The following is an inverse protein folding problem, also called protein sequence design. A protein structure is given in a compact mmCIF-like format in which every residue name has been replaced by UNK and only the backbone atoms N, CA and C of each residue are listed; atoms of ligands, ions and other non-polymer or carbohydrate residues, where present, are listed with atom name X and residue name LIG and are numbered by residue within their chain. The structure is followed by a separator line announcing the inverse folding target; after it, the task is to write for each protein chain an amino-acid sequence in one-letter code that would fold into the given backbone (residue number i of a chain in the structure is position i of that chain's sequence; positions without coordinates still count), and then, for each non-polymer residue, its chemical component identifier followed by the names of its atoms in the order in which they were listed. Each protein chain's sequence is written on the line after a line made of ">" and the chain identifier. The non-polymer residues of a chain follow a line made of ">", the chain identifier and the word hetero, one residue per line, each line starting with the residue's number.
data_IF_279212116288
#
_entry.id   IF_279212116288
#
_cell.length_a   1.000
_cell.length_b   1.000
_cell.length_c   1.000
_cell.angle_alpha   90.00
_cell.angle_beta   90.00
_cell.angle_gamma   90.00
#
_symmetry.space_group_name_H-M   'P 1'
#
loop_
_entity.id
_entity.type
_entity.pdbx_description
1 polymer ?
#
# COMPACT_ATOMS: atom_id res chain seq x y z
N UNK A 1 12.79 14.86 17.91
CA UNK A 1 12.71 15.04 16.29
C UNK A 1 11.14 14.55 15.61
N UNK A 2 10.42 15.06 14.85
CA UNK A 2 8.93 15.35 14.78
C UNK A 2 8.62 13.78 13.41
N UNK A 3 8.02 12.97 14.16
CA UNK A 3 7.84 12.04 12.91
C UNK A 3 7.00 12.04 11.70
N UNK A 4 7.13 13.78 11.65
CA UNK A 4 5.82 14.50 10.68
C UNK A 4 6.09 13.75 9.28
N UNK A 5 6.99 13.77 8.53
CA UNK A 5 7.40 13.20 6.99
C UNK A 5 7.20 11.28 6.87
N UNK A 6 7.13 10.64 8.10
CA UNK A 6 7.05 9.44 8.18
C UNK A 6 5.12 9.09 8.21
N UNK A 7 4.54 10.40 9.19
CA UNK A 7 3.45 10.00 9.14
C UNK A 7 2.78 10.73 7.94
N UNK A 8 3.05 11.85 6.83
CA UNK A 8 2.71 12.51 5.95
C UNK A 8 2.38 11.36 4.96
N UNK A 9 3.61 10.74 5.07
CA UNK A 9 4.04 9.91 3.70
C UNK A 9 2.89 8.67 3.86
N UNK A 10 2.87 7.97 4.99
CA UNK A 10 1.72 6.70 5.15
C UNK A 10 0.69 7.29 4.93
N UNK A 11 0.19 8.14 5.50
CA UNK A 11 -1.61 8.84 5.13
C UNK A 11 -1.33 8.70 3.55
N UNK A 12 -0.68 9.56 2.64
CA UNK A 12 -0.77 10.10 1.67
C UNK A 12 -0.51 8.54 0.74
N UNK A 13 -0.09 7.97 0.87
CA UNK A 13 0.12 6.29 0.76
C UNK A 13 -1.25 5.28 1.07
N UNK A 14 -1.90 5.86 1.99
CA UNK A 14 -3.39 5.19 2.53
C UNK A 14 -4.85 6.06 1.57
N UNK A 15 -4.38 6.97 1.30
CA UNK A 15 -5.63 7.43 0.14
C UNK A 15 -5.37 7.05 -1.14
N UNK A 16 -3.90 7.04 -1.92
CA UNK A 16 -3.94 6.30 -2.49
C UNK A 16 -4.24 5.27 -2.63
N UNK A 17 -4.36 4.37 -1.74
CA UNK A 17 -4.77 2.61 -1.78
C UNK A 17 -6.10 2.75 -2.15
N UNK A 18 -6.55 3.39 -1.01
CA UNK A 18 -8.48 3.91 -1.00
C UNK A 18 -8.78 3.98 -2.46
N UNK A 19 -7.85 5.00 -3.54
CA UNK A 19 -8.08 5.23 -4.54
C UNK A 19 -8.32 4.42 -5.49
N UNK A 20 -7.14 3.55 -5.17
CA UNK A 20 -6.54 2.12 -6.55
C UNK A 20 -7.80 1.29 -6.12
N UNK A 21 -8.13 1.04 -5.00
CA UNK A 21 -9.31 0.06 -4.40
C UNK A 21 -10.85 0.62 -5.14
N UNK A 22 -10.80 1.65 -5.78
CA UNK A 22 -12.24 2.38 -6.04
C UNK A 22 -12.02 2.13 -7.19
N UNK A 23 -11.10 2.66 -7.94
CA UNK A 23 -10.70 2.28 -9.26
C UNK A 23 -10.86 0.55 -9.81
N UNK A 24 -10.36 0.22 -8.77
CA UNK A 24 -10.39 -1.50 -9.28
C UNK A 24 -11.89 -2.43 -9.37
N UNK A 25 -12.49 -1.34 -8.12
CA UNK A 25 -13.89 -1.53 -8.39
C UNK A 25 -14.95 -1.54 -9.47
N UNK A 26 -14.43 0.22 -10.45
CA UNK A 26 -15.15 0.42 -11.25
C UNK A 26 -14.30 0.01 -12.65
N UNK A 27 -13.27 -0.76 -12.62
CA UNK A 27 -12.27 -1.80 -13.68
C UNK A 27 -13.60 -2.98 -13.72
N UNK A 28 -13.58 -3.79 -12.47
CA UNK A 28 -14.56 -4.84 -12.24
C UNK A 28 -15.91 -4.82 -12.74
N UNK A 29 -16.30 -3.85 -12.88
CA UNK A 29 -17.78 -3.25 -13.52
C UNK A 29 -17.55 -3.27 -14.73
N UNK A 30 -16.77 -2.92 -15.40
CA UNK A 30 -16.12 -2.54 -17.11
C UNK A 30 -15.84 -3.90 -17.31
N UNK A 31 -15.06 -4.71 -17.04
CA UNK A 31 -15.10 -6.02 -17.56
C UNK A 31 -16.17 -6.88 -17.39
N UNK A 32 -17.24 -6.74 -15.98
CA UNK A 32 -18.26 -7.55 -16.09
C UNK A 32 -19.22 -6.93 -17.55
N UNK A 33 -19.38 -6.15 -17.97
CA UNK A 33 -19.43 -5.08 -18.95
C UNK A 33 -19.49 -6.04 -20.22
N UNK A 34 -18.02 -6.60 -20.50
CA UNK A 34 -17.96 -7.39 -21.19
C UNK A 34 -18.17 -8.83 -21.17
N UNK A 35 -18.27 -9.28 -20.26
CA UNK A 35 -18.36 -10.84 -20.00
C UNK A 35 -19.72 -11.48 -19.96
N UNK A 36 -20.76 -10.14 -18.89
CA UNK A 36 -22.23 -10.39 -19.01
C UNK A 36 -23.30 -9.45 -18.93
N UNK A 37 -22.73 -8.42 -20.02
CA UNK A 37 -23.64 -6.82 -20.54
C UNK A 37 -24.35 -7.50 -21.73
N UNK A 38 -24.88 -6.37 -21.94
CA UNK A 38 -25.81 -6.16 -23.32
C UNK A 38 -24.20 -6.39 -24.73
N UNK A 39 -23.16 -5.75 -24.02
CA UNK A 39 -22.00 -5.54 -24.89
C UNK A 39 -21.12 -7.00 -25.47
N UNK A 40 -21.81 -7.90 -24.35
CA UNK A 40 -20.94 -9.70 -24.16
C UNK A 40 -21.55 -9.68 -25.76
N UNK A 41 -23.20 -9.87 -25.80
CA UNK A 41 -24.10 -10.01 -27.23
C UNK A 41 -23.06 -9.29 -28.07
N UNK A 42 -23.08 -8.43 -28.33
CA UNK A 42 -22.57 -7.44 -29.17
C UNK A 42 -21.11 -7.66 -30.04
N UNK A 43 -20.33 -8.29 -29.27
CA UNK A 43 -19.24 -8.78 -29.49
C UNK A 43 -19.00 -10.36 -29.76
N UNK A 44 -19.40 -10.93 -29.42
CA UNK A 44 -20.27 -12.32 -29.99
C UNK A 44 -20.36 -12.53 -31.25
N UNK A 45 -21.63 -11.28 -31.35
CA UNK A 45 -22.06 -11.48 -32.66
C UNK A 45 -21.10 -10.65 -34.11
N UNK A 46 -20.36 -9.95 -33.51
CA UNK A 46 -19.22 -9.53 -34.22
C UNK A 46 -18.32 -10.18 -34.22
N UNK A 47 -17.60 -11.02 -33.51
CA UNK A 47 -16.60 -12.12 -33.83
C UNK A 47 -17.29 -13.38 -34.23
N UNK A 48 -18.73 -13.59 -34.32
CA UNK A 48 -18.92 -14.66 -35.34
C UNK A 48 -19.46 -14.34 -36.78
N UNK A 49 -19.60 -12.94 -37.17
CA UNK A 49 -19.79 -12.61 -38.50
C UNK A 49 -18.10 -12.48 -39.20
N UNK A 50 -17.36 -12.51 -38.22
CA UNK A 50 -16.20 -12.35 -39.07
C UNK A 50 -15.45 -13.76 -40.35
N UNK A 51 -15.51 -13.51 -41.24
CA UNK A 51 -15.15 -14.78 -41.82
C UNK A 51 -13.90 -15.20 -41.75
N UNK A 52 -12.88 -14.31 -41.60
CA UNK A 52 -11.40 -14.23 -41.07
C UNK A 52 -10.99 -15.27 -39.99
N UNK A 53 -12.47 -15.29 -39.60
CA UNK A 53 -11.84 -15.92 -38.15
C UNK A 53 -12.66 -17.15 -37.95
N UNK A 54 -11.96 -18.43 -37.19
CA UNK A 54 -12.46 -19.77 -37.04
C UNK A 54 -13.33 -19.75 -35.77
N UNK A 55 -14.49 -20.30 -35.60
CA UNK A 55 -14.98 -20.84 -34.45
C UNK A 55 -14.10 -20.82 -33.34
N UNK A 56 -13.27 -21.53 -33.03
CA UNK A 56 -11.79 -22.03 -32.33
C UNK A 56 -11.47 -20.79 -32.35
N UNK A 57 -11.04 -19.83 -33.02
CA UNK A 57 -10.41 -18.34 -32.52
C UNK A 57 -11.13 -18.17 -31.69
N UNK A 58 -12.72 -18.00 -32.01
CA UNK A 58 -13.87 -16.83 -31.26
C UNK A 58 -13.66 -17.51 -29.87
N UNK A 59 -13.77 -18.80 -29.78
CA UNK A 59 -14.11 -19.50 -28.38
C UNK A 59 -12.46 -18.80 -27.42
N UNK A 60 -11.50 -18.84 -28.41
CA UNK A 60 -10.59 -18.91 -27.33
C UNK A 60 -10.16 -17.00 -27.34
N UNK A 61 -10.76 -16.16 -28.02
CA UNK A 61 -10.64 -14.96 -27.46
C UNK A 61 -11.74 -14.78 -26.49
N UNK A 62 -12.62 -14.97 -26.50
CA UNK A 62 -14.16 -15.24 -25.59
C UNK A 62 -13.36 -15.43 -23.54
N UNK A 63 -12.84 -16.96 -24.25
CA UNK A 63 -12.19 -17.60 -22.92
C UNK A 63 -11.14 -16.53 -22.23
N UNK A 64 -10.40 -15.67 -23.16
CA UNK A 64 -9.51 -15.09 -22.60
C UNK A 64 -10.04 -13.66 -21.72
N UNK A 65 -11.19 -13.38 -22.39
CA UNK A 65 -12.00 -11.92 -21.71
C UNK A 65 -12.25 -12.54 -20.45
N UNK A 66 -12.92 -13.97 -20.69
CA UNK A 66 -13.49 -14.63 -18.94
C UNK A 66 -12.83 -14.75 -17.92
N UNK A 67 -11.12 -15.03 -18.47
CA UNK A 67 -10.07 -15.31 -17.88
C UNK A 67 -9.65 -14.03 -16.73
N UNK A 68 -9.95 -12.81 -17.72
CA UNK A 68 -9.37 -11.28 -17.20
C UNK A 68 -10.40 -10.72 -16.33
N UNK A 69 -11.32 -11.09 -16.40
CA UNK A 69 -12.84 -11.00 -15.22
C UNK A 69 -12.40 -11.57 -14.13
N UNK A 70 -12.24 -12.98 -13.96
CA UNK A 70 -11.69 -14.04 -13.03
C UNK A 70 -10.44 -13.24 -12.21
N UNK A 71 -9.65 -12.68 -12.93
CA UNK A 71 -8.44 -11.49 -12.51
C UNK A 71 -8.64 -10.28 -12.12
N UNK A 72 -9.55 -9.84 -12.78
CA UNK A 72 -9.26 -8.30 -11.94
C UNK A 72 -9.87 -8.38 -10.33
N UNK A 73 -10.96 -9.97 -9.96
CA UNK A 73 -10.69 -9.99 -8.44
C UNK A 73 -9.87 -10.23 -7.44
N UNK A 74 -9.25 -10.91 -8.10
CA UNK A 74 -7.50 -11.52 -7.67
C UNK A 74 -7.10 -10.11 -7.32
N UNK A 75 -7.18 -8.95 -8.58
CA UNK A 75 -6.48 -7.57 -8.09
C UNK A 75 -7.12 -6.96 -6.58
N UNK A 76 -8.40 -6.71 -6.72
CA UNK A 76 -9.16 -6.33 -5.26
C UNK A 76 -8.83 -7.16 -4.21
N UNK A 77 -8.93 -8.18 -4.17
CA UNK A 77 -8.24 -8.98 -3.03
C UNK A 77 -6.71 -9.06 -2.65
N UNK A 78 -6.11 -8.45 -3.63
CA UNK A 78 -4.56 -8.60 -3.25
C UNK A 78 -4.40 -6.96 -3.09
N UNK A 79 -5.62 -5.75 -3.54
CA UNK A 79 -5.33 -4.23 -2.65
C UNK A 79 -5.77 -4.20 -1.54
N UNK A 80 -6.52 -4.84 -1.06
CA UNK A 80 -7.39 -4.98 0.03
C UNK A 80 -6.53 -5.37 1.16
N UNK A 81 -5.84 -6.91 0.89
CA UNK A 81 -4.43 -7.10 1.55
C UNK A 81 -3.26 -6.26 1.77
N UNK A 82 -2.96 -5.61 0.82
CA UNK A 82 -2.49 -4.02 0.87
C UNK A 82 -2.69 -3.19 1.71
N UNK A 83 -3.95 -2.65 1.77
CA UNK A 83 -4.27 -1.98 2.60
C UNK A 83 -4.40 -2.45 4.27
N UNK A 84 -4.68 -3.62 4.62
CA UNK A 84 -4.52 -4.43 6.00
C UNK A 84 -3.10 -3.75 6.18
N UNK A 85 -2.30 -4.10 5.57
CA UNK A 85 -0.70 -4.02 6.03
C UNK A 85 0.13 -2.53 5.97
N UNK A 86 -0.82 -1.73 5.34
CA UNK A 86 -0.42 0.00 5.74
C UNK A 86 -0.81 0.37 6.93
N UNK A 87 -2.25 -0.13 6.89
CA UNK A 87 -2.82 0.15 8.52
C UNK A 87 -2.32 -0.42 9.32
N UNK A 88 -1.94 -1.54 9.46
CA UNK A 88 -1.03 -2.52 10.70
C UNK A 88 0.15 -1.50 10.70
N UNK A 89 0.90 -1.16 9.77
CA UNK A 89 1.72 -0.52 9.32
C UNK A 89 2.20 0.44 10.19
N UNK A 90 1.27 1.52 9.65
CA UNK A 90 0.66 2.79 10.09
C UNK A 90 0.43 2.77 11.95
N UNK A 91 -0.24 2.04 12.51
CA UNK A 91 -0.31 1.88 13.77
C UNK A 91 1.26 1.97 14.59
N UNK A 92 1.83 0.56 13.69
CA UNK A 92 3.38 0.39 14.76
C UNK A 92 4.14 1.35 14.75
N UNK A 93 4.05 2.30 13.31
CA UNK A 93 4.54 3.79 13.50
C UNK A 93 4.16 4.40 14.18
N UNK A 94 3.11 4.60 14.59
CA UNK A 94 2.01 5.80 15.79
C UNK A 94 2.52 5.21 17.38
N UNK A 95 2.54 4.21 17.66
CA UNK A 95 2.75 3.56 18.91
C UNK A 95 4.21 3.66 19.40
N UNK A 96 5.07 3.84 18.46
CA UNK A 96 6.84 4.52 18.67
C UNK A 96 7.23 2.81 18.86
N UNK A 97 6.29 1.78 19.33
CA UNK A 97 6.85 0.51 19.73
C UNK A 97 8.07 -0.28 18.71
N UNK A 98 8.10 -0.21 17.78
CA UNK A 98 9.00 -0.79 16.67
C UNK A 98 8.72 -0.35 14.91
N UNK A 99 9.10 1.19 15.43
CA UNK A 99 10.01 1.69 13.54
C UNK A 99 9.98 0.08 12.89
N UNK A 100 10.87 -0.52 12.74
CA UNK A 100 11.49 -1.27 12.27
C UNK A 100 10.36 -2.49 11.52
N UNK A 101 9.85 -2.81 12.70
CA UNK A 101 8.69 -3.84 11.79
C UNK A 101 7.51 -3.03 10.84
N UNK A 102 7.28 -2.02 11.19
CA UNK A 102 6.69 -0.72 10.64
C UNK A 102 6.79 -0.60 9.24
N UNK A 103 8.47 -0.78 9.02
CA UNK A 103 8.90 -0.36 7.49
C UNK A 103 9.22 -1.87 6.65
N UNK A 104 8.97 -3.27 7.28
CA UNK A 104 8.63 -4.24 6.54
C UNK A 104 7.38 -4.26 5.89
N UNK A 105 6.27 -4.15 7.17
CA UNK A 105 5.04 -4.14 6.52
C UNK A 105 4.16 -3.14 5.18
N UNK A 106 5.74 -1.97 5.18
CA UNK A 106 5.16 -0.73 4.16
C UNK A 106 5.57 -1.46 3.07
N UNK A 107 7.25 -2.18 2.70
CA UNK A 107 7.68 -3.07 1.97
C UNK A 107 6.78 -4.34 0.75
N UNK A 108 5.98 -4.64 2.10
CA UNK A 108 5.06 -6.03 2.01
C UNK A 108 3.79 -5.25 1.20
N UNK A 109 3.36 -4.25 2.14
CA UNK A 109 1.91 -3.77 1.37
C UNK A 109 2.33 -3.15 -0.03
N UNK A 110 3.58 -2.06 -0.27
CA UNK A 110 3.73 -1.59 -1.57
C UNK A 110 4.30 -3.24 -2.81
N UNK A 111 4.17 -4.15 -2.39
CA UNK A 111 4.56 -5.38 -3.34
C UNK A 111 3.07 -5.85 -3.96
N UNK A 112 1.93 -5.77 -2.46
CA UNK A 112 0.82 -6.14 -2.96
C UNK A 112 0.21 -4.76 -3.97
N UNK A 113 0.45 -3.34 -3.21
CA UNK A 113 -0.21 -2.30 -4.29
C UNK A 113 1.02 -2.33 -5.56
N UNK A 114 1.02 -3.31 -6.10
CA UNK A 114 2.02 -3.13 -7.47
C UNK A 114 3.40 -2.42 -7.61
N UNK A 115 4.41 -2.85 -7.68
CA UNK A 115 5.62 -2.40 -7.44
C UNK A 115 5.94 -0.85 -7.91
N UNK A 116 5.03 -0.86 -9.14
CA UNK A 116 5.49 0.01 -10.17
C UNK A 116 4.47 1.60 -9.89
N UNK A 117 3.87 1.25 -8.91
CA UNK A 117 1.95 2.38 -8.84
C UNK A 117 2.73 3.27 -7.87
N UNK A 118 2.20 4.32 -8.37
CA UNK A 118 2.69 5.78 -7.88
C UNK A 118 2.28 5.18 -5.57
N UNK A 119 1.23 4.97 -5.83
CA UNK A 119 1.38 4.09 -4.08
C UNK A 119 2.39 3.43 -3.85
N UNK A 120 2.75 2.25 -4.29
CA UNK A 120 4.12 1.53 -3.48
C UNK A 120 5.26 2.39 -3.57
N UNK A 121 5.46 3.38 -4.44
CA UNK A 121 6.82 4.23 -4.58
C UNK A 121 6.81 5.19 -2.97
N UNK A 122 5.36 5.46 -2.72
CA UNK A 122 5.46 6.09 -0.88
C UNK A 122 5.43 5.13 -0.35
N UNK A 123 4.60 4.05 -0.55
CA UNK A 123 5.11 3.21 0.80
C UNK A 123 6.77 2.93 0.85
N UNK A 124 7.33 2.46 -0.11
CA UNK A 124 8.38 1.86 -0.10
C UNK A 124 9.79 3.39 0.36
N UNK A 125 9.48 4.64 0.09
CA UNK A 125 9.85 5.85 0.61
C UNK A 125 9.93 5.78 2.39
N UNK A 126 8.52 5.19 2.67
CA UNK A 126 8.15 5.85 4.25
C UNK A 126 8.93 4.03 4.81
N UNK A 127 9.25 2.72 3.68
CA UNK A 127 10.04 1.98 4.55
C UNK A 127 11.41 2.24 4.78
N UNK A 128 12.01 3.09 4.11
CA UNK A 128 13.09 3.02 4.16
C UNK A 128 13.42 4.31 5.17
N UNK A 129 12.30 5.31 5.41
CA UNK A 129 12.26 6.29 6.50
C UNK A 129 12.43 5.31 8.10
N UNK A 130 11.58 4.39 7.77
CA UNK A 130 11.61 3.84 9.02
C UNK A 130 12.82 3.15 9.31
N UNK A 131 13.69 2.27 8.51
CA UNK A 131 14.81 1.99 9.12
C UNK A 131 15.81 2.35 9.81
N UNK A 132 15.95 3.86 8.28
CA UNK A 132 16.97 4.77 8.88
C UNK A 132 16.90 5.75 10.13
N UNK A 133 15.87 5.42 10.44
CA UNK A 133 15.72 5.97 11.69
C UNK A 133 16.58 5.18 12.92
N UNK A 134 17.41 6.07 13.60
CA UNK A 134 17.85 6.23 15.01
C UNK A 134 16.85 5.53 16.57
N UNK A 135 17.00 4.79 17.00
CA UNK A 135 16.22 5.09 18.08
C UNK A 135 16.26 6.16 18.68
N UNK A 136 15.13 6.91 19.38
CA UNK A 136 15.14 7.99 20.69
C UNK A 136 16.71 7.62 21.06
N UNK A 137 17.86 8.52 21.50
CA UNK A 137 18.96 8.64 22.60
C UNK A 137 17.44 8.16 23.35
N UNK A 138 17.73 7.17 24.31
CA UNK A 138 16.97 7.31 25.44
C UNK A 138 18.24 8.19 26.43
N UNK A 139 17.41 8.95 27.15
CA UNK A 139 18.38 9.71 27.86
C UNK A 139 18.35 9.07 29.05
N UNK A 140 19.84 8.45 28.47
CA UNK A 140 20.82 8.21 29.90
C UNK A 140 20.35 9.70 30.77
N UNK A 141 19.60 9.78 31.76
CA UNK A 141 20.06 10.83 32.50
C UNK A 141 21.44 10.12 33.52
N UNK A 142 22.84 10.46 32.38
CA UNK A 142 23.77 10.89 32.99
C UNK A 142 23.13 11.61 34.18
N UNK A 143 22.73 11.80 35.18
CA UNK A 143 22.58 12.77 36.39
C UNK A 143 24.42 13.72 36.20
N UNK A 144 23.92 14.77 35.74
CA UNK A 144 25.53 15.91 36.21
C UNK A 144 24.49 15.71 37.69
N UNK A 145 25.36 15.26 38.70
CA UNK A 145 25.11 15.20 40.15
C UNK A 145 26.01 17.14 40.00
N UNK A 146 24.72 17.85 39.91
CA UNK A 146 24.52 19.69 40.62
C UNK A 146 25.39 19.18 41.69
N UNK A 147 27.08 18.82 41.88
CA UNK A 147 27.74 19.38 42.95
C UNK A 147 27.71 21.08 43.82
N UNK A 148 26.66 21.76 43.75
CA UNK A 148 26.09 22.74 44.71
C UNK A 148 25.92 22.49 46.05
N UNK A 149 26.78 22.85 47.03
CA UNK A 149 26.89 23.17 48.41
C UNK A 149 28.10 22.38 49.07
N UNK A 150 29.59 23.19 48.92
CA UNK A 150 30.27 23.29 49.90
C UNK A 150 30.28 24.95 50.19
N UNK A 151 29.54 25.60 50.31
CA UNK A 151 29.89 26.74 50.56
C UNK A 151 29.63 27.28 52.25
N UNK A 152 29.81 26.49 52.71
CA UNK A 152 29.26 26.74 54.59
C UNK A 152 30.45 26.89 55.23
N UNK A 153 31.50 27.17 54.75
CA UNK A 153 32.96 27.19 55.63
C UNK A 153 33.37 29.15 55.28
N UNK A 154 32.26 29.76 55.74
CA UNK A 154 32.85 31.28 56.15
C UNK A 154 31.61 31.83 57.45
N UNK A 155 32.11 31.74 58.53
CA UNK A 155 32.55 33.25 59.46
C UNK A 155 33.56 32.59 60.36
N UNK A 156 34.27 33.59 60.95
CA UNK A 156 34.42 34.98 60.99
C UNK A 156 35.97 35.83 60.86
#
# INVERSE_FOLDING_TARGET
>A
MKRTAEKVLSIISLVFTVLSIAGSFIFVGIMKAFTNGALRSEIEMELYADPELTVEDVDMILSVIEYFEGFSWFIVVVLVISLIATIIGMIFMWKEKNPKLAGILFIVAGLFAFILSPTSIMLYIAAILCFTRKPPLATNETSFVDNHYDDSMRPL
#
